data_IF_617430122217
#
_entry.id   IF_617430122217
#
_cell.length_a   1.000
_cell.length_b   1.000
_cell.length_c   1.000
_cell.angle_alpha   90.00
_cell.angle_beta   90.00
_cell.angle_gamma   90.00
#
_symmetry.space_group_name_H-M   'P 1'
#
loop_
_entity.id
_entity.type
_entity.pdbx_description
1 polymer ?
#
# COMPACT_ATOMS: atom_id res chain seq x y z
N UNK A 1 1.35 29.90 9.16
CA UNK A 1 1.99 30.03 7.71
C UNK A 1 1.11 29.78 6.66
N UNK A 2 0.45 30.33 6.15
CA UNK A 2 0.26 29.89 5.02
C UNK A 2 0.56 28.58 4.32
N UNK A 3 -0.66 28.10 3.98
CA UNK A 3 -0.31 26.49 3.10
C UNK A 3 -0.38 27.22 1.68
N UNK A 4 1.10 26.42 1.23
CA UNK A 4 0.89 26.72 -0.27
C UNK A 4 0.18 25.69 -1.02
N UNK A 5 -1.15 26.55 -1.58
CA UNK A 5 -2.34 25.76 -2.31
C UNK A 5 -1.57 24.93 -3.39
N UNK A 6 -0.67 25.19 -4.01
CA UNK A 6 -0.12 24.57 -5.31
C UNK A 6 0.28 23.25 -4.64
N UNK A 7 0.94 23.14 -3.59
CA UNK A 7 1.56 21.94 -2.74
C UNK A 7 -0.02 21.44 -2.45
N UNK A 8 -1.02 21.66 -1.41
CA UNK A 8 -1.96 21.13 -1.70
C UNK A 8 -2.56 20.46 -2.61
N UNK A 9 -2.52 21.24 -3.70
CA UNK A 9 -3.57 20.70 -5.32
C UNK A 9 -2.53 19.25 -5.61
N UNK A 10 -1.33 19.23 -5.53
CA UNK A 10 -0.29 18.28 -5.88
C UNK A 10 -0.59 17.59 -5.10
N UNK A 11 -0.39 17.15 -4.05
CA UNK A 11 -0.93 16.11 -2.91
C UNK A 11 -2.32 15.83 -3.06
N UNK A 12 -3.17 16.42 -3.14
CA UNK A 12 -4.97 16.15 -3.69
C UNK A 12 -4.49 15.08 -5.18
N UNK A 13 -4.46 15.44 -6.14
CA UNK A 13 -3.83 15.05 -7.08
C UNK A 13 -3.05 13.75 -7.33
N UNK A 14 -2.15 13.78 -6.72
CA UNK A 14 -1.23 12.54 -6.70
C UNK A 14 -2.13 11.40 -6.03
N UNK A 15 -2.58 11.77 -4.73
CA UNK A 15 -3.38 10.72 -3.66
C UNK A 15 -4.93 10.34 -4.40
N UNK A 16 -5.21 11.12 -5.51
CA UNK A 16 -6.55 10.61 -6.49
C UNK A 16 -6.15 9.82 -7.59
N UNK A 17 -4.86 9.95 -8.51
CA UNK A 17 -4.74 9.14 -9.15
C UNK A 17 -3.79 7.79 -8.64
N UNK A 18 -3.56 7.99 -7.80
CA UNK A 18 -2.70 6.40 -6.97
C UNK A 18 -3.41 5.26 -6.50
N UNK A 19 -5.13 5.74 -6.43
CA UNK A 19 -6.24 4.97 -6.36
C UNK A 19 -6.78 4.04 -7.38
N UNK A 20 -6.63 4.54 -8.52
CA UNK A 20 -6.67 3.77 -9.94
C UNK A 20 -5.22 2.56 -10.29
N UNK A 21 -4.20 3.64 -10.02
CA UNK A 21 -2.90 2.33 -10.16
C UNK A 21 -3.38 1.68 -9.00
N UNK A 22 -3.06 1.43 -7.67
CA UNK A 22 -3.54 0.52 -6.70
C UNK A 22 -5.00 -0.30 -7.04
N UNK A 23 -5.80 -0.12 -7.51
CA UNK A 23 -7.19 -0.94 -8.19
C UNK A 23 -6.43 -1.97 -8.96
N UNK A 24 -5.48 -1.08 -10.57
CA UNK A 24 -5.06 -2.24 -11.48
C UNK A 24 -4.25 -3.12 -10.87
N UNK A 25 -3.47 -2.66 -10.00
CA UNK A 25 -2.50 -3.97 -9.41
C UNK A 25 -3.49 -5.29 -9.40
N UNK A 26 -4.00 -4.81 -7.99
CA UNK A 26 -4.75 -6.16 -8.07
C UNK A 26 -5.75 -6.85 -8.67
N UNK A 27 -6.16 -6.33 -9.62
CA UNK A 27 -6.44 -6.42 -11.22
C UNK A 27 -5.50 -7.45 -12.21
N UNK A 28 -4.55 -6.85 -11.85
CA UNK A 28 -3.04 -8.00 -12.80
C UNK A 28 -2.78 -8.92 -12.00
N UNK A 29 -2.65 -8.65 -10.46
CA UNK A 29 -2.36 -9.22 -9.87
C UNK A 29 -3.29 -10.77 -9.39
N UNK A 30 -4.37 -10.68 -9.97
CA UNK A 30 -5.67 -11.69 -10.26
C UNK A 30 -5.39 -12.23 -11.44
N UNK A 31 -5.14 -11.38 -12.48
CA UNK A 31 -5.14 -11.81 -13.84
C UNK A 31 -3.67 -12.95 -14.44
N UNK A 32 -3.17 -12.56 -13.14
CA UNK A 32 -1.53 -12.86 -13.67
C UNK A 32 -1.40 -14.57 -12.65
N UNK A 33 -2.54 -15.04 -12.17
CA UNK A 33 -2.74 -16.39 -11.46
C UNK A 33 -3.70 -16.70 -11.82
N UNK A 34 -4.49 -16.67 -13.17
CA UNK A 34 -5.75 -16.78 -13.75
C UNK A 34 -6.93 -16.55 -13.28
N UNK A 35 -7.09 -15.83 -12.59
CA UNK A 35 -8.08 -15.51 -11.71
C UNK A 35 -8.50 -16.67 -10.60
N UNK A 36 -7.53 -17.19 -10.11
CA UNK A 36 -7.93 -18.17 -9.25
C UNK A 36 -7.41 -17.49 -8.19
N UNK A 37 -8.69 -17.44 -6.81
CA UNK A 37 -8.65 -16.91 -5.73
C UNK A 37 -7.56 -17.31 -4.65
N UNK A 38 -8.02 -19.09 -5.08
CA UNK A 38 -6.82 -20.16 -4.12
C UNK A 38 -5.55 -19.85 -4.60
N UNK A 39 -4.86 -19.86 -5.47
CA UNK A 39 -3.92 -19.64 -6.09
C UNK A 39 -3.06 -18.64 -5.90
N UNK A 40 -3.96 -17.07 -5.97
CA UNK A 40 -3.24 -15.96 -5.02
C UNK A 40 -3.59 -15.65 -4.15
N UNK A 41 -4.41 -16.37 -2.82
CA UNK A 41 -4.00 -16.44 -1.82
C UNK A 41 -2.72 -17.53 -0.94
N UNK A 42 -2.64 -18.65 -2.02
CA UNK A 42 -1.72 -19.31 -1.88
C UNK A 42 0.09 -18.60 -2.11
N UNK A 43 -0.21 -18.02 -3.07
CA UNK A 43 1.42 -17.22 -3.40
C UNK A 43 1.32 -16.08 -2.14
N UNK A 44 0.44 -15.37 -1.86
CA UNK A 44 0.42 -14.49 -1.11
C UNK A 44 0.78 -14.69 0.58
N UNK A 45 0.38 -16.06 0.68
CA UNK A 45 0.33 -16.35 1.85
C UNK A 45 1.01 -17.22 2.98
N UNK A 46 1.06 -18.18 2.02
CA UNK A 46 1.72 -19.60 1.80
C UNK A 46 3.29 -19.86 1.24
N UNK A 47 3.28 -19.76 -0.24
CA UNK A 47 4.63 -20.07 -0.88
C UNK A 47 4.49 -19.15 -2.23
N UNK A 48 5.43 -17.95 -2.28
CA UNK A 48 5.56 -17.16 -3.48
C UNK A 48 5.96 -18.46 -4.71
N UNK A 49 6.63 -19.66 -5.15
CA UNK A 49 6.94 -20.23 -5.53
C UNK A 49 5.36 -20.96 -6.36
N UNK A 50 4.34 -20.42 -5.67
CA UNK A 50 3.38 -21.57 -5.92
C UNK A 50 2.54 -21.05 -7.75
N UNK A 51 3.13 -19.71 -7.59
CA UNK A 51 2.88 -18.97 -8.74
C UNK A 51 4.04 -18.83 -9.63
N UNK A 52 4.82 -19.17 -9.69
CA UNK A 52 6.21 -19.24 -10.42
C UNK A 52 5.32 -19.89 -12.01
N UNK A 53 5.09 -20.92 -11.80
CA UNK A 53 4.09 -21.78 -13.37
C UNK A 53 3.09 -20.96 -14.19
N UNK A 54 2.18 -20.63 -13.40
CA UNK A 54 1.35 -19.48 -14.08
C UNK A 54 2.01 -17.86 -14.64
N UNK A 55 2.39 -17.64 -13.89
CA UNK A 55 3.82 -16.56 -14.25
C UNK A 55 4.08 -16.55 -15.31
N UNK A 56 5.34 -17.73 -15.86
CA UNK A 56 5.89 -18.20 -16.36
C UNK A 56 5.09 -17.96 -18.23
N UNK A 57 3.98 -18.18 -17.95
CA UNK A 57 3.05 -17.85 -18.93
C UNK A 57 2.81 -16.84 -19.35
N UNK A 58 2.86 -15.67 -18.27
CA UNK A 58 2.66 -14.20 -18.45
C UNK A 58 3.16 -13.09 -17.76
N UNK A 59 4.69 -12.86 -18.10
CA UNK A 59 5.58 -12.98 -16.68
C UNK A 59 5.76 -11.40 -16.92
N UNK A 60 4.80 -10.66 -18.43
CA UNK A 60 4.20 -9.26 -17.96
C UNK A 60 3.43 -9.04 -17.07
N UNK A 61 2.73 -9.55 -16.90
CA UNK A 61 1.78 -9.56 -15.39
C UNK A 61 2.33 -9.11 -14.65
N UNK A 62 3.47 -9.57 -13.99
CA UNK A 62 3.93 -9.38 -12.72
C UNK A 62 4.84 -8.00 -12.66
N UNK A 63 5.81 -7.80 -14.07
CA UNK A 63 6.12 -6.44 -14.22
C UNK A 63 5.28 -5.31 -13.85
N UNK A 64 4.32 -5.30 -14.47
CA UNK A 64 3.30 -4.34 -14.81
C UNK A 64 2.60 -3.99 -13.39
N UNK A 65 2.00 -5.19 -12.39
CA UNK A 65 1.56 -5.42 -11.76
C UNK A 65 2.01 -4.68 -9.89
N UNK A 66 3.42 -5.15 -10.03
CA UNK A 66 4.33 -4.39 -8.87
C UNK A 66 4.73 -3.11 -9.46
N UNK A 67 4.52 -2.61 -10.98
CA UNK A 67 5.08 -1.32 -11.27
C UNK A 67 3.58 -0.14 -10.62
N UNK A 68 2.24 -0.57 -10.69
CA UNK A 68 1.22 -0.21 -10.44
C UNK A 68 1.21 -0.05 -8.84
N UNK A 69 1.55 -1.03 -8.24
CA UNK A 69 1.37 -1.22 -6.72
C UNK A 69 2.71 0.17 -6.60
N UNK A 70 3.92 -0.06 -7.08
CA UNK A 70 4.75 1.05 -7.00
C UNK A 70 4.28 2.36 -7.10
N UNK A 71 3.41 2.66 -7.80
CA UNK A 71 3.01 4.25 -7.74
C UNK A 71 1.73 4.42 -7.35
N UNK A 72 0.58 3.40 -6.97
CA UNK A 72 -0.43 2.98 -6.71
C UNK A 72 -0.89 3.48 -5.14
N UNK A 73 -0.19 2.17 -4.20
CA UNK A 73 0.16 2.09 -3.06
C UNK A 73 0.79 3.07 -2.03
N UNK A 74 2.09 3.46 -2.56
CA UNK A 74 3.55 3.61 -2.01
C UNK A 74 3.46 5.24 -2.50
N UNK A 75 4.45 5.61 -4.34
CA UNK A 75 4.92 6.77 -4.34
C UNK A 75 4.41 7.89 -4.32
N UNK A 76 3.13 7.58 -5.37
CA UNK A 76 1.95 8.99 -5.15
C UNK A 76 1.24 9.81 -3.47
N UNK A 77 2.06 8.47 -2.72
CA UNK A 77 1.14 8.81 -1.31
C UNK A 77 1.74 9.72 -0.72
N UNK A 78 3.13 9.96 -1.22
CA UNK A 78 4.47 10.81 -0.64
C UNK A 78 4.08 12.12 -0.33
N UNK A 79 3.77 12.84 -1.31
CA UNK A 79 2.93 13.87 -1.06
C UNK A 79 2.18 14.57 -0.60
N UNK A 80 0.88 13.42 -0.13
CA UNK A 80 0.12 13.57 0.97
C UNK A 80 0.18 13.38 2.10
N UNK A 81 1.26 12.18 2.28
CA UNK A 81 2.00 12.55 3.49
C UNK A 81 2.27 13.26 3.98
N UNK A 82 3.53 14.03 3.38
CA UNK A 82 3.96 15.56 3.78
C UNK A 82 2.68 16.12 3.97
N UNK A 83 1.82 16.88 2.97
CA UNK A 83 0.96 17.63 3.35
C UNK A 83 -0.40 17.39 4.51
N UNK A 84 -0.10 15.87 5.22
CA UNK A 84 -0.44 15.90 6.21
C UNK A 84 0.16 16.10 7.48
N UNK A 85 1.58 16.26 7.58
CA UNK A 85 2.53 16.74 8.38
C UNK A 85 2.16 17.87 8.64
N UNK A 86 2.49 18.79 7.41
CA UNK A 86 1.82 19.78 7.47
C UNK A 86 0.86 20.34 8.28
N UNK A 87 -0.09 19.72 7.98
CA UNK A 87 -1.73 20.01 7.88
C UNK A 87 -2.00 19.73 9.38
N UNK A 88 -1.60 19.02 10.06
CA UNK A 88 -1.43 18.33 11.52
C UNK A 88 -0.85 19.00 12.60
N UNK A 89 0.23 19.16 12.27
CA UNK A 89 2.03 19.22 12.97
C UNK A 89 0.97 20.59 13.87
N UNK A 90 0.66 21.31 13.58
CA UNK A 90 0.43 22.50 14.57
C UNK A 90 -0.45 22.45 15.71
N UNK A 91 -1.17 21.73 15.51
CA UNK A 91 -2.47 21.00 17.18
C UNK A 91 -1.52 19.80 18.15
N UNK A 92 -0.44 18.90 17.48
CA UNK A 92 0.53 17.97 18.10
C UNK A 92 2.04 17.37 17.46
N UNK A 93 2.89 18.84 17.64
CA UNK A 93 3.57 18.04 16.48
C UNK A 93 4.84 17.17 16.70
N UNK A 94 4.82 16.54 17.95
CA UNK A 94 5.88 15.31 18.29
C UNK A 94 4.94 13.99 17.52
N UNK A 95 3.47 13.97 18.06
CA UNK A 95 2.86 12.94 17.60
C UNK A 95 2.73 13.03 16.16
N UNK A 96 2.34 14.19 15.29
CA UNK A 96 2.11 14.36 13.94
C UNK A 96 3.59 14.04 13.19
N UNK A 97 5.04 14.42 13.86
CA UNK A 97 6.01 13.73 13.41
C UNK A 97 6.38 12.58 13.34
N UNK A 98 6.44 11.91 14.70
CA UNK A 98 5.93 10.40 14.88
C UNK A 98 5.46 9.54 13.94
N UNK A 99 4.39 10.00 13.88
CA UNK A 99 2.90 9.31 12.92
C UNK A 99 3.57 9.21 11.26
N UNK A 100 3.86 10.06 11.26
CA UNK A 100 4.31 10.95 9.39
C UNK A 100 5.30 10.11 9.11
N UNK A 101 6.61 9.95 10.00
CA UNK A 101 7.76 9.29 10.31
C UNK A 101 7.18 8.03 9.52
N UNK A 102 6.59 7.21 10.69
CA UNK A 102 5.83 5.47 10.32
C UNK A 102 5.18 5.69 8.76
N UNK A 103 4.71 6.69 8.73
CA UNK A 103 3.82 6.88 7.20
C UNK A 103 4.87 6.71 5.72
N UNK A 104 6.00 7.64 6.21
CA UNK A 104 6.88 7.65 5.20
C UNK A 104 7.92 6.47 5.18
N UNK A 105 7.93 5.56 6.26
CA UNK A 105 8.21 4.10 6.07
C UNK A 105 8.29 3.28 5.94
N UNK A 106 6.65 3.30 6.31
CA UNK A 106 5.51 2.29 5.26
C UNK A 106 5.81 2.73 3.63
N UNK A 107 5.77 3.98 3.13
CA UNK A 107 5.85 4.14 1.78
C UNK A 107 7.15 4.21 1.50
N UNK A 108 8.17 4.58 1.58
CA UNK A 108 9.32 3.88 0.90
C UNK A 108 10.05 2.37 1.12
N UNK A 109 9.78 1.58 2.17
CA UNK A 109 9.57 0.31 2.56
C UNK A 109 8.76 -0.38 1.31
N UNK A 110 7.36 -0.03 1.33
CA UNK A 110 6.70 -0.86 0.46
C UNK A 110 7.23 -0.69 -0.94
N UNK A 111 7.43 0.63 -1.30
CA UNK A 111 7.81 1.21 -2.28
C UNK A 111 9.17 0.09 -2.95
N UNK A 112 9.88 -0.25 -2.38
CA UNK A 112 11.47 -0.89 -2.48
C UNK A 112 10.78 -1.91 -2.63
N UNK A 113 10.01 -2.85 -1.78
CA UNK A 113 8.97 -4.18 -2.06
C UNK A 113 8.65 -4.47 -3.40
N UNK A 114 7.88 -3.60 -3.88
CA UNK A 114 7.80 -3.38 -5.51
C UNK A 114 8.41 -3.48 -6.32
N UNK A 115 9.64 -2.51 -5.98
CA UNK A 115 10.53 -2.20 -7.05
C UNK A 115 11.71 -3.43 -7.25
N UNK A 116 11.36 -4.03 -6.28
CA UNK A 116 12.07 -5.23 -6.16
C UNK A 116 11.22 -6.66 -7.30
N UNK A 117 10.30 -6.58 -6.51
CA UNK A 117 9.43 -7.45 -7.25
C UNK A 117 9.07 -7.30 -8.45
N UNK A 118 9.10 -6.21 -9.15
CA UNK A 118 9.27 -5.42 -10.46
C UNK A 118 10.34 -5.63 -11.79
N UNK A 119 11.65 -6.58 -11.15
CA UNK A 119 13.14 -7.10 -11.74
C UNK A 119 12.59 -8.67 -11.64
N UNK A 120 12.82 -8.83 -10.29
CA UNK A 120 12.70 -10.37 -10.07
C UNK A 120 11.56 -11.28 -10.30
N UNK A 121 10.74 -10.97 -10.23
CA UNK A 121 9.64 -11.65 -10.77
C UNK A 121 9.63 -11.92 -12.12
N UNK A 122 9.65 -11.14 -13.09
CA UNK A 122 9.47 -11.10 -14.45
C UNK A 122 10.50 -12.27 -14.90
N UNK A 123 11.92 -11.69 -14.30
CA UNK A 123 13.10 -12.41 -15.21
C UNK A 123 13.29 -13.87 -14.85
N UNK A 124 12.71 -14.10 -13.43
CA UNK A 124 12.45 -15.60 -12.49
C UNK A 124 11.43 -16.40 -13.37
N UNK A 125 10.17 -15.83 -14.12
CA UNK A 125 8.98 -16.42 -14.80
C UNK A 125 9.54 -16.25 -16.05
N UNK A 126 10.28 -15.28 -16.53
CA UNK A 126 10.55 -16.37 -18.11
C UNK A 126 12.01 -17.30 -18.02
N UNK A 127 13.01 -17.31 -16.84
CA UNK A 127 13.90 -18.02 -16.79
C UNK A 127 13.38 -19.07 -16.42
N UNK A 128 12.23 -19.18 -15.69
CA UNK A 128 11.33 -20.86 -15.21
C UNK A 128 11.25 -21.38 -16.54
N UNK A 129 10.07 -20.86 -17.08
CA UNK A 129 9.31 -21.38 -18.55
C UNK A 129 10.05 -21.55 -19.89
N UNK A 130 11.92 -21.04 -19.73
CA UNK A 130 12.91 -21.22 -21.00
C UNK A 130 13.44 -22.74 -20.51
N UNK A 131 13.73 -23.32 -19.24
CA UNK A 131 14.84 -24.03 -18.74
C UNK A 131 14.69 -24.93 -18.36
N UNK A 132 15.12 -26.27 -18.01
CA UNK A 132 15.14 -27.31 -17.30
C UNK A 132 15.48 -27.82 -16.43
N UNK A 133 15.17 -28.90 -15.45
CA UNK A 133 16.65 -29.52 -14.40
C UNK A 133 17.41 -28.67 -13.15
N UNK A 134 17.84 -28.43 -13.34
CA UNK A 134 19.40 -27.51 -12.13
C UNK A 134 18.30 -26.06 -12.26
N UNK A 135 18.98 -25.26 -13.24
CA UNK A 135 18.37 -23.71 -13.81
C UNK A 135 17.03 -23.70 -13.42
N UNK A 136 15.77 -24.36 -13.60
CA UNK A 136 14.53 -23.96 -13.96
C UNK A 136 14.69 -24.34 -12.01
N UNK A 137 15.19 -25.45 -11.13
CA UNK A 137 15.07 -25.04 -9.87
C UNK A 137 16.09 -23.69 -9.28
N UNK A 138 17.02 -23.38 -9.61
CA UNK A 138 17.58 -21.86 -9.56
C UNK A 138 16.63 -20.73 -9.61
N UNK A 139 16.11 -20.68 -10.96
CA UNK A 139 14.62 -19.95 -10.58
C UNK A 139 13.65 -19.97 -9.50
N UNK A 140 12.91 -21.19 -8.88
CA UNK A 140 12.80 -21.54 -8.33
C UNK A 140 12.84 -20.99 -7.20
N UNK A 141 14.57 -21.12 -6.53
CA UNK A 141 14.69 -20.99 -5.49
C UNK A 141 15.15 -19.46 -5.25
N UNK A 142 15.13 -18.69 -6.35
CA UNK A 142 15.51 -17.32 -6.37
C UNK A 142 14.20 -16.48 -6.22
N UNK A 143 13.19 -16.87 -6.67
CA UNK A 143 11.74 -16.41 -6.64
C UNK A 143 11.43 -16.72 -5.09
N UNK A 144 11.29 -17.99 -4.71
CA UNK A 144 10.76 -17.86 -3.31
C UNK A 144 11.90 -16.82 -2.49
N UNK A 145 12.98 -16.89 -2.16
CA UNK A 145 13.64 -16.36 -1.75
C UNK A 145 13.47 -14.63 -1.26
N UNK A 146 12.78 -14.23 -2.43
CA UNK A 146 12.74 -12.95 -3.20
C UNK A 146 11.39 -12.22 -2.57
N UNK A 147 10.67 -13.28 -3.28
CA UNK A 147 9.18 -13.53 -2.50
C UNK A 147 8.74 -13.42 -1.24
N UNK A 148 9.45 -14.87 -0.87
CA UNK A 148 9.01 -14.24 0.56
C UNK A 148 9.69 -13.26 1.43
N UNK A 149 10.95 -12.97 1.38
CA UNK A 149 11.47 -11.56 1.70
C UNK A 149 10.78 -10.40 1.37
N UNK A 150 9.97 -10.32 0.33
CA UNK A 150 8.97 -8.81 0.29
C UNK A 150 7.77 -9.40 0.63
N UNK A 151 7.33 -10.50 0.37
CA UNK A 151 5.70 -10.35 0.78
C UNK A 151 5.73 -10.29 2.10
N UNK A 152 6.20 -11.63 2.84
CA UNK A 152 6.09 -11.57 4.55
C UNK A 152 6.93 -10.59 5.37
N UNK A 153 8.43 -10.21 4.94
CA UNK A 153 8.92 -9.85 5.77
C UNK A 153 8.51 -7.90 5.74
N UNK A 154 8.44 -7.54 4.28
CA UNK A 154 7.96 -6.34 3.97
C UNK A 154 6.97 -5.89 4.12
N UNK A 155 6.13 -6.45 3.08
CA UNK A 155 4.52 -5.87 3.50
C UNK A 155 4.03 -6.92 4.38
N UNK A 156 4.44 -7.72 4.82
CA UNK A 156 3.81 -8.98 5.90
C UNK A 156 3.85 -8.49 7.28
N UNK A 157 4.89 -7.82 7.52
CA UNK A 157 4.92 -7.39 8.75
C UNK A 157 5.34 -5.81 9.03
N UNK A 158 6.45 -5.35 7.96
CA UNK A 158 6.99 -4.13 8.15
C UNK A 158 6.11 -2.77 7.47
N UNK A 159 5.74 -3.03 6.65
CA UNK A 159 4.39 -2.27 5.85
C UNK A 159 2.92 -2.01 6.84
N UNK A 160 2.72 -2.84 7.48
CA UNK A 160 1.07 -3.07 7.72
C UNK A 160 1.47 -2.34 9.67
N UNK A 161 2.22 -2.95 9.93
CA UNK A 161 2.86 -2.02 11.09
C UNK A 161 3.23 -0.68 11.13
N UNK A 162 3.60 -0.11 10.12
CA UNK A 162 4.42 1.09 10.09
C UNK A 162 2.78 1.67 9.37
N UNK A 163 1.87 1.39 8.46
CA UNK A 163 0.91 2.03 7.81
C UNK A 163 0.10 1.84 8.74
N UNK A 164 0.01 0.83 9.48
CA UNK A 164 -0.76 1.27 10.99
C UNK A 164 -0.96 1.76 12.00
N UNK A 165 0.25 2.01 12.66
CA UNK A 165 0.56 3.08 13.31
C UNK A 165 0.64 4.58 12.30
N UNK A 166 0.42 4.23 11.37
CA UNK A 166 0.07 5.88 10.25
C UNK A 166 -0.81 6.41 10.08
N UNK A 167 -1.84 5.24 9.82
CA UNK A 167 -3.11 5.70 9.60
C UNK A 167 -3.96 5.84 11.26
N UNK A 168 -3.98 4.71 12.07
CA UNK A 168 -4.28 5.16 13.20
C UNK A 168 -4.08 6.83 13.81
N UNK A 169 -2.35 6.39 13.64
CA UNK A 169 -2.10 8.17 14.59
C UNK A 169 -2.83 9.62 13.40
N UNK A 170 -2.99 9.56 12.45
CA UNK A 170 -3.40 9.86 11.34
C UNK A 170 -4.86 10.57 11.85
N UNK A 171 -5.79 9.46 11.85
CA UNK A 171 -7.24 9.41 12.16
C UNK A 171 -7.43 10.15 13.15
N UNK A 172 -6.84 9.50 14.53
CA UNK A 172 -6.86 10.44 15.60
C UNK A 172 -6.76 11.73 16.24
N UNK A 173 -5.74 12.38 14.96
CA UNK A 173 -5.57 13.58 14.95
C UNK A 173 -6.72 14.09 13.79
N UNK A 174 -7.00 13.41 12.86
CA UNK A 174 -8.09 14.24 12.05
C UNK A 174 -9.51 14.29 12.50
N UNK A 175 -9.83 13.01 13.43
CA UNK A 175 -11.07 13.69 14.54
C UNK A 175 -11.72 14.78 15.26
N UNK A 176 -10.72 15.18 16.02
CA UNK A 176 -11.02 16.56 16.32
C UNK A 176 -10.95 17.76 15.53
N UNK A 177 -9.99 17.50 14.39
CA UNK A 177 -10.10 19.04 13.60
C UNK A 177 -10.48 18.69 12.85
N UNK A 178 -11.28 17.72 11.94
CA UNK A 178 -12.54 17.91 10.98
C UNK A 178 -14.29 17.74 11.93
N UNK A 179 -14.05 17.89 13.46
CA UNK A 179 -15.17 17.68 13.97
C UNK A 179 -15.01 19.59 14.13
N UNK A 180 -14.03 20.16 14.52
CA UNK A 180 -13.80 21.69 14.58
C UNK A 180 -14.11 22.36 13.09
N UNK A 181 -14.03 21.75 12.27
CA UNK A 181 -14.36 22.63 11.34
C UNK A 181 -15.65 22.52 10.26
N UNK A 182 -16.60 21.52 11.14
CA UNK A 182 -17.77 20.81 10.86
C UNK A 182 -17.80 20.10 10.30
N UNK A 183 -17.19 19.03 9.55
CA UNK A 183 -16.83 18.27 8.67
C UNK A 183 -17.34 17.01 8.82
N UNK A 184 -17.93 16.05 8.66
CA UNK A 184 -18.08 14.96 8.74
C UNK A 184 -16.86 14.21 9.18
N UNK A 185 -16.64 13.30 10.53
CA UNK A 185 -15.66 12.80 10.72
C UNK A 185 -15.13 11.74 9.97
N UNK A 186 -16.16 10.91 8.84
CA UNK A 186 -16.09 9.99 8.47
C UNK A 186 -14.44 9.52 8.22
N UNK A 187 -13.60 10.25 7.27
CA UNK A 187 -12.27 10.28 6.64
C UNK A 187 -11.03 9.56 7.81
N UNK A 188 -11.80 10.32 9.35
CA UNK A 188 -10.72 10.25 10.25
C UNK A 188 -11.07 8.62 10.61
N UNK A 189 -12.48 8.16 10.96
CA UNK A 189 -12.77 6.58 11.39
C UNK A 189 -12.61 5.88 10.59
N UNK A 190 -12.49 6.16 8.84
CA UNK A 190 -11.77 5.52 7.59
C UNK A 190 -10.27 4.68 7.74
N UNK A 191 -9.69 6.37 8.07
CA UNK A 191 -8.30 6.18 8.88
C UNK A 191 -7.58 5.31 9.93
N UNK A 192 -8.60 5.46 10.70
CA UNK A 192 -8.48 4.59 11.91
C UNK A 192 -9.26 2.98 11.87
N UNK A 193 -10.25 2.92 10.89
CA UNK A 193 -10.15 1.39 10.68
C UNK A 193 -8.95 0.77 9.75
N UNK A 194 -8.35 1.84 8.69
CA UNK A 194 -7.56 1.20 8.24
C UNK A 194 -6.37 1.11 9.15
N UNK A 195 -5.72 1.52 9.60
CA UNK A 195 -4.78 1.70 10.34
C UNK A 195 -5.13 0.34 11.91
N UNK A 196 -6.11 0.07 12.46
CA UNK A 196 -6.25 -1.50 12.86
C UNK A 196 -6.22 -2.11 12.15
N UNK A 197 -6.80 -2.11 10.62
CA UNK A 197 -6.28 -3.31 9.90
C UNK A 197 -5.34 -3.82 9.43
N UNK A 198 -4.51 -2.89 9.28
CA UNK A 198 -3.23 -3.47 9.11
C UNK A 198 -2.42 -3.33 10.20
N UNK A 199 -2.67 -3.29 11.55
CA UNK A 199 -1.96 -3.44 12.05
C UNK A 199 -2.38 -5.05 12.97
N UNK A 200 -3.39 -5.41 13.01
CA UNK A 200 -4.04 -6.98 12.92
C UNK A 200 -3.44 -8.17 12.37
N UNK A 201 -3.36 -6.98 10.54
CA UNK A 201 -2.18 -8.15 9.82
C UNK A 201 -0.85 -8.37 9.95
N UNK A 202 -0.11 -7.29 10.75
CA UNK A 202 0.98 -7.19 10.71
C UNK A 202 1.24 -8.33 12.37
N UNK A 203 0.07 -8.16 13.08
CA UNK A 203 0.31 -9.04 14.24
C UNK A 203 -0.13 -10.60 13.52
N UNK A 204 -1.13 -10.51 12.82
CA UNK A 204 -1.25 -11.76 12.27
C UNK A 204 0.05 -12.64 11.49
N UNK A 205 0.95 -11.98 10.91
CA UNK A 205 1.85 -12.41 10.20
C UNK A 205 3.07 -12.77 11.62
N UNK A 206 3.49 -11.67 12.36
CA UNK A 206 3.88 -12.26 13.60
C UNK A 206 3.48 -13.77 14.36
N UNK A 207 2.24 -13.76 14.41
CA UNK A 207 1.76 -14.77 14.91
C UNK A 207 1.50 -16.09 14.22
N UNK A 208 1.84 -15.74 13.10
CA UNK A 208 1.21 -16.74 12.32
C UNK A 208 -0.36 -17.23 12.09
N UNK A 209 -0.99 -16.26 12.03
CA UNK A 209 -2.62 -16.63 12.15
C UNK A 209 -3.28 -16.01 10.76
N UNK A 210 -3.29 -16.99 9.67
CA UNK A 210 -3.59 -16.68 8.35
C UNK A 210 -4.80 -15.70 8.55
N UNK A 211 -5.69 -16.23 8.91
CA UNK A 211 -6.78 -15.32 8.67
C UNK A 211 -7.05 -13.81 8.90
N UNK A 212 -6.21 -13.38 10.50
CA UNK A 212 -5.68 -12.39 10.16
C UNK A 212 -5.25 -11.22 8.83
N UNK A 213 -4.05 -12.42 8.56
CA UNK A 213 -3.28 -11.82 6.98
C UNK A 213 -4.27 -11.68 6.41
N UNK A 214 -4.86 -12.57 5.99
CA UNK A 214 -5.89 -12.87 4.69
C UNK A 214 -7.12 -11.79 4.64
N UNK A 215 -7.83 -11.55 5.95
CA UNK A 215 -9.13 -10.81 5.84
C UNK A 215 -7.96 -9.22 5.85
N UNK A 216 -6.43 -8.94 6.81
CA UNK A 216 -6.48 -7.42 6.83
C UNK A 216 -5.70 -7.20 5.42
N UNK A 217 -4.98 -8.10 4.73
CA UNK A 217 -4.44 -7.41 3.33
C UNK A 217 -5.78 -6.91 2.10
N UNK A 218 -6.84 -7.99 2.64
CA UNK A 218 -7.83 -8.43 1.15
C UNK A 218 -8.48 -6.43 1.80
N UNK A 219 -9.36 -6.53 3.06
CA UNK A 219 -9.66 -5.01 3.52
C UNK A 219 -8.89 -4.04 3.28
N UNK A 220 -7.70 -3.97 3.32
CA UNK A 220 -6.36 -3.05 3.01
C UNK A 220 -6.65 -3.05 1.81
N UNK A 221 -6.66 -3.72 0.60
CA UNK A 221 -6.77 -3.35 -0.88
C UNK A 221 -7.98 -2.73 -1.20
N UNK A 222 -8.92 -2.73 -0.78
CA UNK A 222 -9.86 -2.06 -0.83
C UNK A 222 -10.07 -0.71 -0.30
N UNK A 223 -9.65 -0.58 0.97
CA UNK A 223 -9.92 0.50 1.88
C UNK A 223 -8.58 1.49 1.48
N UNK A 224 -7.67 1.35 1.30
CA UNK A 224 -6.21 2.06 1.24
C UNK A 224 -6.09 3.18 -0.19
N UNK A 225 -6.97 2.72 -0.94
CA UNK A 225 -6.78 3.32 -2.37
C UNK A 225 -8.18 4.02 -2.33
N UNK A 226 -9.57 3.56 -1.48
CA UNK A 226 -10.54 4.31 -1.39
C UNK A 226 -9.92 5.69 -0.07
N UNK A 227 -8.97 5.38 0.42
CA UNK A 227 -9.29 6.56 1.41
C UNK A 227 -7.98 7.59 1.19
N UNK A 228 -7.16 6.91 -0.02
CA UNK A 228 -5.93 8.49 -0.45
C UNK A 228 -7.16 8.90 -1.55
N UNK A 229 -8.00 8.69 -2.36
CA UNK A 229 -8.58 9.12 -3.21
C UNK A 229 -9.43 9.95 -2.94
N UNK A 230 -10.48 9.47 -1.60
CA UNK A 230 -11.22 10.45 -1.00
C UNK A 230 -10.51 11.81 0.00
N UNK A 231 -9.08 11.18 0.65
CA UNK A 231 -8.07 12.47 1.18
C UNK A 231 -7.91 13.54 0.00
N UNK A 232 -7.33 12.82 -1.38
CA UNK A 232 -7.32 13.46 -2.02
C UNK A 232 -8.45 14.78 -3.21
N UNK A 233 -9.48 14.14 -3.57
CA UNK A 233 -10.54 14.76 -3.20
C UNK A 233 -11.08 16.03 -2.40
N UNK A 234 -10.82 15.75 -1.12
CA UNK A 234 -10.69 17.16 0.06
C UNK A 234 -10.12 17.91 0.20
N UNK A 235 -8.90 17.61 -0.18
CA UNK A 235 -7.88 18.68 -0.53
C UNK A 235 -8.20 19.12 -1.89
N UNK A 236 -8.72 18.96 -2.92
CA UNK A 236 -8.89 19.42 -3.82
C UNK A 236 -10.35 20.43 -4.16
N UNK A 237 -10.66 20.24 -3.38
CA UNK A 237 -12.28 21.19 -2.62
C UNK A 237 -11.70 22.74 -2.13
N UNK A 238 -12.48 23.54 -3.00
CA UNK A 238 -12.01 25.00 -2.63
C UNK A 238 -12.29 25.29 -1.32
N UNK A 239 -11.38 26.23 -0.99
CA UNK A 239 -11.73 26.53 0.82
C UNK A 239 -12.87 27.89 0.29
N UNK A 240 -14.01 27.60 1.05
CA UNK A 240 -15.22 28.68 1.33
C UNK A 240 -14.11 30.00 1.32
N UNK A 241 -14.70 30.57 0.36
CA UNK A 241 -13.98 32.00 0.51
C UNK A 241 -14.57 32.81 1.60
N UNK A 242 -14.22 33.20 2.62
CA UNK A 242 -14.53 34.16 3.74
C UNK A 242 -14.98 35.46 2.73
N UNK A 243 -16.18 35.62 2.44
CA UNK A 243 -17.06 36.71 2.04
C UNK A 243 -16.91 37.66 2.86
N UNK A 244 -15.99 38.50 2.34
CA UNK A 244 -15.55 39.75 3.70
C UNK A 244 -16.72 41.15 3.49
#
# INVERSE_FOLDING_TARGET
>A
MKHDDRFRRFAGWTAVFSAPLAYSTIVLSFAGVGGDVTSFDTAVYQNAAAILPLLSQKPYLSLWSSLLDFFGFYLLLIPLAVYLWYWLHPQKPEWTTFFSICGLGYLLFGAMGAAVLAVIFPSQAVLYGQTSGAEQQMAVAIFTVVGDAVQRAIWGLLDPLLGGIWWLGIGWLLLPELSRRGKRPFLAWLSLILGIVNLLSGLGEMLSIPFLVSTGLGLYFFLAPMWAAWMGIQLLRPSPSKTT
#
